data_IF_659922819831
#
_entry.id   IF_659922819831
#
_cell.length_a   1.000
_cell.length_b   1.000
_cell.length_c   1.000
_cell.angle_alpha   90.00
_cell.angle_beta   90.00
_cell.angle_gamma   90.00
#
_symmetry.space_group_name_H-M   'P 1'
#
loop_
_entity.id
_entity.type
_entity.pdbx_description
1 polymer ?
#
# COMPACT_ATOMS: atom_id res chain seq x y z
N UNK A 1 12.66 -2.24 5.61
CA UNK A 1 10.93 -2.13 5.35
C UNK A 1 10.43 -1.22 5.45
N UNK A 2 10.98 0.15 5.24
CA UNK A 2 10.09 1.18 5.53
C UNK A 2 9.32 1.90 4.22
N UNK A 3 9.39 1.47 2.89
CA UNK A 3 9.18 2.21 1.98
C UNK A 3 7.48 1.78 1.57
N UNK A 4 7.39 0.92 2.02
CA UNK A 4 5.56 0.18 1.60
C UNK A 4 5.03 0.56 2.82
N UNK A 5 5.82 1.43 3.87
CA UNK A 5 5.05 1.74 5.35
C UNK A 5 4.87 3.11 4.84
N UNK A 6 5.57 3.71 4.33
CA UNK A 6 5.46 5.27 3.89
C UNK A 6 4.55 5.57 2.76
N UNK A 7 4.24 4.62 2.00
CA UNK A 7 3.52 4.95 1.05
C UNK A 7 2.01 4.31 1.13
N UNK A 8 1.17 2.98 2.56
CA UNK A 8 0.38 2.85 3.23
C UNK A 8 -0.35 4.34 3.71
N UNK A 9 0.85 5.02 4.49
CA UNK A 9 0.64 5.78 5.55
C UNK A 9 0.30 7.41 4.56
N UNK A 10 0.99 7.28 3.12
CA UNK A 10 0.54 8.62 2.50
C UNK A 10 -1.07 8.51 1.49
N UNK A 11 -1.10 6.98 1.49
CA UNK A 11 -2.60 6.88 1.37
C UNK A 11 -3.40 6.93 1.92
N UNK A 12 -3.48 6.42 3.41
CA UNK A 12 -4.52 6.49 4.76
C UNK A 12 -4.11 7.96 4.87
N UNK A 13 -3.46 9.03 4.83
CA UNK A 13 -3.60 10.48 4.99
C UNK A 13 -4.57 11.06 3.67
N UNK A 14 -4.61 10.69 3.03
CA UNK A 14 -5.28 11.27 1.71
C UNK A 14 -6.52 11.05 2.25
N UNK A 15 -6.97 9.63 2.14
CA UNK A 15 -8.02 9.38 2.67
C UNK A 15 -8.54 10.06 3.90
N UNK A 16 -8.12 10.41 4.88
CA UNK A 16 -8.32 11.53 6.21
C UNK A 16 -8.84 12.69 5.63
N UNK A 17 -8.12 13.20 4.57
CA UNK A 17 -8.08 14.58 3.87
C UNK A 17 -9.69 14.02 3.25
N UNK A 18 -10.18 13.33 2.88
CA UNK A 18 -11.64 13.30 1.78
C UNK A 18 -12.27 12.24 3.31
N UNK A 19 -12.45 12.94 4.24
CA UNK A 19 -13.15 12.55 5.16
C UNK A 19 -13.53 11.11 5.97
N UNK A 20 -12.49 10.30 5.21
CA UNK A 20 -12.59 8.95 5.66
C UNK A 20 -12.05 9.28 7.45
N UNK A 21 -12.75 8.93 8.23
CA UNK A 21 -11.83 8.79 9.79
C UNK A 21 -10.90 7.89 10.49
N UNK A 22 -9.57 8.29 11.27
CA UNK A 22 -8.63 7.43 11.55
C UNK A 22 -8.95 5.98 12.19
N UNK A 23 -10.17 5.95 12.63
CA UNK A 23 -10.75 4.45 12.89
C UNK A 23 -10.91 3.75 11.90
N UNK A 24 -11.42 4.12 11.31
CA UNK A 24 -11.44 3.63 9.22
C UNK A 24 -10.64 2.90 9.04
N UNK A 25 -9.47 3.38 9.12
CA UNK A 25 -8.65 3.24 8.05
C UNK A 25 -7.20 2.67 9.24
N UNK A 26 -6.57 1.50 8.20
CA UNK A 26 -5.12 0.88 9.29
C UNK A 26 -4.38 1.12 7.81
N UNK A 27 -2.83 1.32 8.03
CA UNK A 27 -2.00 1.60 7.26
C UNK A 27 -0.67 0.29 7.95
N UNK A 28 -1.03 -0.54 6.63
CA UNK A 28 -0.37 -1.77 6.91
C UNK A 28 0.79 -2.32 5.79
N UNK A 29 2.04 -2.51 5.89
CA UNK A 29 3.23 -2.76 4.89
C UNK A 29 3.57 -4.50 4.98
N UNK A 30 3.31 -4.83 3.82
CA UNK A 30 3.74 -5.98 3.10
C UNK A 30 5.10 -6.29 2.60
N UNK A 31 5.58 -5.40 2.50
CA UNK A 31 7.11 -5.17 2.13
C UNK A 31 7.39 -5.80 0.76
N UNK A 32 8.20 -7.06 0.44
CA UNK A 32 8.34 -7.65 -0.84
C UNK A 32 7.42 -8.96 -0.57
N UNK A 33 7.01 -9.31 0.12
CA UNK A 33 6.33 -10.54 0.72
C UNK A 33 5.49 -10.94 0.20
N UNK A 34 4.23 -9.74 -0.35
CA UNK A 34 3.21 -10.21 -0.93
C UNK A 34 3.10 -9.93 -2.53
N UNK A 35 4.34 -10.30 -3.49
CA UNK A 35 4.03 -9.56 -4.95
C UNK A 35 2.77 -9.94 -5.69
N UNK A 36 2.27 -8.92 -6.23
CA UNK A 36 0.95 -9.33 -7.67
C UNK A 36 1.81 -9.94 -8.27
N UNK A 37 3.02 -9.58 -8.97
CA UNK A 37 3.33 -10.59 -10.18
C UNK A 37 5.01 -11.20 -9.93
N UNK A 38 4.73 -12.18 -9.71
CA UNK A 38 5.98 -13.21 -9.55
C UNK A 38 7.10 -12.54 -10.60
N UNK A 39 8.49 -12.24 -10.79
CA UNK A 39 9.46 -12.41 -11.15
C UNK A 39 10.27 -10.68 -11.24
N UNK A 40 11.37 -11.17 -11.64
CA UNK A 40 12.48 -9.99 -11.30
C UNK A 40 12.84 -8.93 -12.90
N UNK A 41 11.64 -8.68 -13.34
CA UNK A 41 11.53 -7.56 -14.87
C UNK A 41 11.03 -6.10 -13.55
N UNK A 42 11.53 -5.55 -14.54
CA UNK A 42 11.21 -3.94 -14.35
C UNK A 42 8.98 -3.66 -14.65
N UNK A 43 8.47 -4.89 -15.55
CA UNK A 43 6.97 -4.89 -15.76
C UNK A 43 6.38 -5.48 -14.44
N UNK A 44 7.33 -6.29 -13.92
CA UNK A 44 7.04 -7.02 -12.53
C UNK A 44 7.17 -6.20 -11.24
N UNK A 45 8.21 -5.46 -11.70
CA UNK A 45 8.19 -4.82 -10.30
C UNK A 45 7.43 -2.99 -10.26
N UNK A 46 7.06 -2.63 -11.71
CA UNK A 46 6.13 -1.89 -11.59
C UNK A 46 4.68 -2.28 -10.94
N UNK A 47 4.45 -3.25 -11.44
CA UNK A 47 3.07 -3.50 -10.95
C UNK A 47 3.48 -3.79 -9.09
N UNK A 48 4.28 -4.48 -8.64
CA UNK A 48 4.27 -4.90 -7.32
C UNK A 48 4.51 -3.66 -6.38
N UNK A 49 5.05 -2.13 -6.93
CA UNK A 49 5.21 -1.00 -6.76
C UNK A 49 3.70 -0.20 -6.36
N UNK A 50 2.62 -0.99 -5.47
CA UNK A 50 1.36 -0.50 -5.05
C UNK A 50 0.74 -0.42 -3.73
N UNK A 51 -0.39 0.13 -3.93
CA UNK A 51 -1.03 0.45 -2.81
C UNK A 51 -2.50 -0.23 -2.49
N UNK A 52 -3.14 -1.57 -2.20
CA UNK A 52 -4.20 -2.06 -2.16
C UNK A 52 -5.14 -1.66 -1.43
N UNK A 53 -6.58 -1.30 -1.22
CA UNK A 53 -7.36 -0.94 -0.11
C UNK A 53 -8.53 -2.33 -0.35
N UNK A 54 -8.21 -2.71 1.01
CA UNK A 54 -9.20 -3.62 1.42
C UNK A 54 -10.10 -3.68 2.43
N UNK A 55 -11.52 -3.34 2.11
CA UNK A 55 -12.56 -3.67 3.25
C UNK A 55 -13.13 -5.07 3.96
N UNK A 56 -13.20 -4.97 5.01
CA UNK A 56 -13.20 -5.83 5.77
C UNK A 56 -14.73 -6.25 6.17
#
# INVERSE_FOLDING_TARGET
LALGQKRAEAVRRALTLVGASDAQVEAVSFGEDKPAVAGSSEDAYAKNRRVEIRYR
#
